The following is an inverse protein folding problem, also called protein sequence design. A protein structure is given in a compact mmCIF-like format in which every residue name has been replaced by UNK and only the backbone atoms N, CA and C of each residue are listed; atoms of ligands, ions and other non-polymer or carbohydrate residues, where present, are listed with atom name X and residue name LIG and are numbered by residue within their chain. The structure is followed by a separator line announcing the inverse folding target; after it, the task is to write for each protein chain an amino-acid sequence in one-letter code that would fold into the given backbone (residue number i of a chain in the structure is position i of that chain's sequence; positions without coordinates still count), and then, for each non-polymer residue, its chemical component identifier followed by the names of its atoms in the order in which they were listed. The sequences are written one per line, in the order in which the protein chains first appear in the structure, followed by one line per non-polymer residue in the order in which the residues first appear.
data_IF_175046919719
#
_entry.id   IF_175046919719
#
_cell.length_a   1.000
_cell.length_b   1.000
_cell.length_c   1.000
_cell.angle_alpha   90.00
_cell.angle_beta   90.00
_cell.angle_gamma   90.00
#
_symmetry.space_group_name_H-M   'P 1'
#
loop_
_entity.id
_entity.type
_entity.pdbx_description
1 polymer ?
#
# COMPACT_ATOMS: atom_id res chain seq x y z
N UNK A 1 26.72 4.41 -26.25
CA UNK A 1 26.34 4.62 -24.93
C UNK A 1 26.04 4.43 -24.03
N UNK A 2 25.52 4.64 -23.01
CA UNK A 2 24.78 3.80 -22.08
C UNK A 2 23.74 4.31 -22.18
N UNK A 3 22.41 3.52 -23.06
CA UNK A 3 21.07 3.70 -23.03
C UNK A 3 20.11 2.62 -22.59
N UNK A 4 19.03 2.93 -22.25
CA UNK A 4 17.90 2.09 -21.62
C UNK A 4 17.20 1.65 -22.52
N UNK A 5 17.16 0.41 -23.24
CA UNK A 5 16.56 0.08 -24.24
C UNK A 5 15.30 -1.20 -23.79
N UNK A 6 14.06 -0.48 -24.18
CA UNK A 6 12.79 -1.49 -22.99
C UNK A 6 12.37 -2.40 -24.35
N UNK A 7 12.95 -2.23 -25.64
CA UNK A 7 12.18 -3.48 -26.26
C UNK A 7 13.15 -4.86 -25.75
N UNK A 8 14.39 -4.56 -25.17
CA UNK A 8 14.76 -5.85 -24.25
C UNK A 8 14.05 -6.13 -22.85
N UNK A 9 13.01 -5.70 -22.67
CA UNK A 9 12.53 -6.06 -21.56
C UNK A 9 11.84 -7.24 -21.30
N UNK A 10 11.81 -7.86 -20.31
CA UNK A 10 11.43 -9.14 -19.93
C UNK A 10 11.26 -9.41 -18.65
N UNK A 11 9.67 -9.36 -18.67
CA UNK A 11 8.77 -10.00 -17.40
C UNK A 11 8.68 -11.45 -17.48
N UNK A 12 9.15 -12.02 -17.86
CA UNK A 12 8.87 -13.64 -17.53
C UNK A 12 9.47 -14.12 -16.31
N UNK A 13 10.07 -14.08 -15.64
CA UNK A 13 10.39 -14.13 -14.20
C UNK A 13 9.53 -14.01 -13.54
N UNK A 14 8.65 -12.97 -13.11
CA UNK A 14 7.45 -12.14 -12.59
C UNK A 14 5.78 -12.98 -12.57
N UNK A 15 5.81 -13.50 -11.32
CA UNK A 15 4.63 -14.32 -11.18
C UNK A 15 3.64 -13.58 -10.53
N UNK A 16 2.71 -12.85 -11.52
CA UNK A 16 1.66 -11.73 -10.62
C UNK A 16 0.69 -12.38 -9.75
N UNK A 17 0.81 -13.69 -9.96
CA UNK A 17 -0.65 -14.87 -9.53
C UNK A 17 -1.58 -14.60 -10.04
N UNK A 18 -2.77 -15.69 -9.69
CA UNK A 18 -4.25 -15.26 -10.39
C UNK A 18 -4.02 -15.62 -12.05
N UNK A 19 -5.42 -16.32 -12.32
CA UNK A 19 -5.23 -16.16 -13.14
C UNK A 19 -5.59 -14.92 -14.45
N UNK A 20 -5.02 -15.18 -16.00
CA UNK A 20 -5.31 -14.03 -16.65
C UNK A 20 -6.94 -13.42 -16.76
N UNK A 21 -8.08 -14.56 -16.60
CA UNK A 21 -9.24 -13.89 -16.44
C UNK A 21 -9.17 -13.88 -14.96
N UNK A 22 -8.99 -13.80 -13.98
CA UNK A 22 -8.75 -13.02 -12.73
C UNK A 22 -8.57 -12.10 -12.90
N UNK A 23 -7.47 -11.73 -13.65
CA UNK A 23 -6.76 -10.14 -13.46
C UNK A 23 -7.69 -9.20 -14.37
N UNK A 24 -8.22 -9.95 -15.06
CA UNK A 24 -8.97 -8.69 -16.17
C UNK A 24 -10.43 -8.41 -15.70
N UNK A 25 -10.97 -9.67 -15.00
CA UNK A 25 -12.58 -9.52 -14.59
C UNK A 25 -12.18 -8.36 -12.54
N UNK A 26 -11.08 -8.87 -12.20
CA UNK A 26 -10.41 -7.53 -11.36
C UNK A 26 -10.65 -6.30 -11.73
N UNK A 27 -9.89 -6.31 -12.94
CA UNK A 27 -9.55 -4.60 -13.53
C UNK A 27 -10.55 -4.21 -13.91
N UNK A 28 -11.87 -4.30 -13.97
CA UNK A 28 -13.14 -3.81 -14.09
C UNK A 28 -13.86 -3.93 -12.65
N UNK A 29 -13.61 -4.85 -11.98
CA UNK A 29 -13.93 -4.58 -10.61
C UNK A 29 -13.95 -3.41 -9.40
N UNK A 30 -12.47 -3.63 -9.60
CA UNK A 30 -11.81 -2.30 -9.47
C UNK A 30 -12.30 -0.68 -9.39
N UNK A 31 -12.17 -0.76 -10.87
CA UNK A 31 -12.94 -0.03 -11.44
C UNK A 31 -14.09 0.64 -11.22
N UNK A 32 -14.99 -0.24 -11.48
CA UNK A 32 -16.42 -0.13 -10.76
C UNK A 32 -16.49 0.23 -9.43
N UNK A 33 -16.03 -0.28 -8.38
CA UNK A 33 -16.61 -0.78 -7.32
C UNK A 33 -15.78 -0.15 -6.50
N UNK A 34 -14.39 0.22 -6.65
CA UNK A 34 -13.29 1.19 -5.84
C UNK A 34 -13.30 1.83 -6.27
N UNK A 35 -13.08 2.51 -7.53
CA UNK A 35 -12.01 4.16 -7.36
C UNK A 35 -13.47 3.94 -8.22
N UNK A 36 -14.07 4.37 -8.93
CA UNK A 36 -15.08 5.07 -9.95
C UNK A 36 -15.85 6.49 -9.15
N UNK A 37 -16.01 6.15 -7.58
CA UNK A 37 -16.91 6.94 -6.38
C UNK A 37 -18.00 6.71 -6.72
N UNK A 38 -18.66 5.70 -7.60
CA UNK A 38 -20.24 5.77 -7.43
C UNK A 38 -20.89 4.78 -6.11
N UNK A 39 -19.62 3.94 -5.86
CA UNK A 39 -20.04 3.16 -4.47
C UNK A 39 -19.27 3.57 -3.22
N UNK A 40 -20.14 4.31 -2.57
CA UNK A 40 -19.55 4.29 -1.48
C UNK A 40 -19.58 3.63 -0.33
N UNK A 41 -20.56 2.40 -0.46
CA UNK A 41 -20.97 1.47 0.89
C UNK A 41 -19.19 0.54 0.97
N UNK A 42 -18.65 0.92 2.25
CA UNK A 42 -17.53 0.25 2.56
C UNK A 42 -17.73 -1.43 2.27
N UNK A 43 -19.08 -2.02 2.83
CA UNK A 43 -18.87 -3.18 2.73
C UNK A 43 -19.39 -3.78 1.29
N UNK A 44 -19.24 -3.19 0.34
CA UNK A 44 -19.81 -3.48 -1.08
C UNK A 44 -18.14 -3.78 -1.45
N UNK A 45 -17.20 -3.18 -1.04
CA UNK A 45 -15.34 -2.98 -1.66
C UNK A 45 -14.92 -4.27 -1.02
N UNK A 46 -15.35 -4.58 0.49
CA UNK A 46 -14.31 -5.02 1.52
C UNK A 46 -14.99 -6.89 0.65
N UNK A 47 -16.31 -7.03 0.23
CA UNK A 47 -16.89 -7.89 -0.45
C UNK A 47 -15.56 -8.69 -1.56
N UNK A 48 -15.79 -7.73 -2.48
CA UNK A 48 -15.17 -7.65 -3.71
C UNK A 48 -13.89 -7.87 -3.66
N UNK A 49 -13.03 -7.22 -2.61
CA UNK A 49 -11.83 -7.50 -2.10
C UNK A 49 -11.89 -8.51 -1.65
N UNK A 50 -12.64 -9.19 -0.63
CA UNK A 50 -12.63 -10.93 -0.11
C UNK A 50 -12.92 -11.84 -1.22
N UNK A 51 -13.46 -11.28 -2.11
CA UNK A 51 -13.97 -12.41 -3.56
C UNK A 51 -12.60 -12.69 -4.42
N UNK A 52 -12.00 -11.81 -4.51
CA UNK A 52 -10.93 -11.82 -5.41
C UNK A 52 -9.25 -12.11 -4.33
N UNK A 53 -9.58 -12.49 -3.45
CA UNK A 53 -8.94 -13.10 -2.38
C UNK A 53 -8.00 -12.53 -1.34
N UNK A 54 -8.41 -10.99 -1.18
CA UNK A 54 -7.58 -10.24 -0.19
C UNK A 54 -7.84 -10.84 1.00
N UNK A 55 -6.90 -10.79 1.90
CA UNK A 55 -7.40 -11.26 3.46
C UNK A 55 -7.85 -9.93 4.04
N UNK A 56 -8.69 -9.95 4.52
CA UNK A 56 -9.34 -8.27 5.08
C UNK A 56 -10.25 -8.58 6.68
N UNK A 57 -9.96 -8.17 7.72
CA UNK A 57 -10.54 -8.24 8.91
C UNK A 57 -11.81 -7.25 9.17
N UNK A 58 -12.14 -7.72 10.46
CA UNK A 58 -13.08 -7.05 10.78
C UNK A 58 -13.36 -5.44 10.82
N UNK A 59 -13.99 -4.57 11.12
CA UNK A 59 -14.24 -3.27 10.94
C UNK A 59 -13.23 -2.20 10.40
N UNK A 60 -12.55 -2.88 9.25
CA UNK A 60 -11.98 -2.58 7.52
C UNK A 60 -12.80 -1.34 7.61
N UNK A 61 -12.82 0.01 6.95
CA UNK A 61 -13.06 1.15 6.61
C UNK A 61 -12.23 1.40 5.04
N UNK A 62 -12.32 1.14 4.03
CA UNK A 62 -12.24 1.63 2.68
C UNK A 62 -12.73 2.52 1.65
N UNK A 63 -12.26 3.84 1.78
CA UNK A 63 -12.81 5.46 1.45
C UNK A 63 -13.20 4.88 -0.21
N UNK A 64 -13.88 5.63 -1.59
CA UNK A 64 -13.45 5.83 -2.13
C UNK A 64 -12.59 6.00 -3.14
N UNK A 65 -12.23 5.79 -4.27
CA UNK A 65 -10.73 6.10 -5.37
C UNK A 65 -10.14 5.37 -4.62
N UNK A 66 -10.26 4.63 -3.77
CA UNK A 66 -8.74 3.30 -3.47
C UNK A 66 -8.70 2.64 -4.52
N UNK A 67 -7.27 2.13 -4.77
CA UNK A 67 -7.32 1.35 -5.91
C UNK A 67 -5.96 0.55 -5.74
N UNK A 68 -6.70 -0.91 -5.92
CA UNK A 68 -5.40 -2.16 -5.52
C UNK A 68 -5.30 -3.02 -6.78
N UNK A 69 -3.71 -3.38 -7.25
CA UNK A 69 -3.46 -4.08 -8.33
C UNK A 69 -3.79 -5.51 -8.43
N UNK A 70 -3.56 -6.06 -7.18
CA UNK A 70 -3.79 -7.50 -7.01
C UNK A 70 -4.58 -8.14 -5.99
N UNK A 71 -5.54 -7.73 -5.56
CA UNK A 71 -6.38 -7.85 -4.53
C UNK A 71 -5.88 -9.48 -3.52
N UNK A 72 -5.48 -10.32 -4.42
CA UNK A 72 -5.01 -11.52 -3.49
C UNK A 72 -3.59 -11.93 -2.92
N UNK A 73 -2.84 -10.64 -3.47
CA UNK A 73 -1.72 -10.20 -2.50
C UNK A 73 -1.38 -9.31 -1.43
N UNK A 74 -2.82 -8.52 -0.80
CA UNK A 74 -3.45 -7.70 0.38
C UNK A 74 -3.72 -8.43 1.26
N UNK A 75 -3.09 -8.19 2.82
CA UNK A 75 -3.64 -8.62 3.90
C UNK A 75 -4.05 -7.16 4.65
N UNK A 76 -5.09 -7.02 5.20
CA UNK A 76 -5.42 -5.84 5.93
C UNK A 76 -6.40 -6.33 7.56
N UNK A 77 -5.42 -5.81 8.42
CA UNK A 77 -5.89 -6.35 10.04
C UNK A 77 -7.11 -5.16 10.29
N UNK A 78 -8.00 -5.88 11.35
CA UNK A 78 -8.94 -5.12 12.31
C UNK A 78 -8.44 -3.89 12.15
N UNK A 79 -9.74 -3.15 11.81
CA UNK A 79 -10.20 -1.75 12.54
C UNK A 79 -9.33 -0.62 11.69
N UNK A 80 -8.86 -1.71 10.95
CA UNK A 80 -7.67 -0.44 9.98
C UNK A 80 -8.96 0.85 9.31
N UNK A 81 -8.19 1.67 8.49
CA UNK A 81 -8.64 2.76 8.02
C UNK A 81 -7.93 3.31 6.58
N UNK A 82 -8.50 3.00 5.45
CA UNK A 82 -7.81 3.04 4.15
C UNK A 82 -8.51 4.87 3.33
N UNK A 83 -7.95 5.61 3.26
CA UNK A 83 -8.33 6.81 2.88
C UNK A 83 -8.65 7.21 1.54
N UNK A 84 -9.24 8.05 1.03
CA UNK A 84 -9.86 8.16 -0.12
C UNK A 84 -8.76 8.25 -1.44
N UNK A 85 -8.37 8.34 -2.68
CA UNK A 85 -7.36 8.15 -3.65
C UNK A 85 -6.29 7.11 -3.04
N UNK A 86 -6.10 6.37 -2.38
CA UNK A 86 -5.15 5.21 -1.57
C UNK A 86 -4.87 4.63 -3.19
N UNK A 87 -3.16 4.30 -3.50
CA UNK A 87 -3.05 3.77 -4.79
C UNK A 87 -2.27 2.35 -3.41
N UNK A 88 -2.81 1.17 -3.89
CA UNK A 88 -1.92 0.02 -3.44
C UNK A 88 -1.09 -1.08 -4.51
N UNK A 89 0.03 -0.98 -4.74
CA UNK A 89 0.72 -1.59 -5.82
C UNK A 89 1.46 -2.46 -5.00
N UNK A 90 0.38 -4.03 -4.90
CA UNK A 90 0.29 -5.10 -4.83
C UNK A 90 1.37 -5.97 -5.74
N UNK A 91 1.93 -5.75 -6.68
CA UNK A 91 2.82 -6.86 -7.22
C UNK A 91 3.31 -7.73 -6.69
N UNK A 92 4.09 -7.56 -5.43
CA UNK A 92 3.69 -8.91 -4.37
C UNK A 92 3.65 -8.37 -2.99
N UNK A 93 3.58 -9.12 -2.20
CA UNK A 93 2.66 -8.97 -0.87
C UNK A 93 2.77 -7.50 -0.20
N UNK A 94 1.31 -7.39 0.25
CA UNK A 94 1.68 -5.70 0.77
C UNK A 94 0.37 -6.15 2.46
N UNK A 95 1.12 -6.08 3.20
CA UNK A 95 0.66 -6.29 4.44
C UNK A 95 0.43 -5.68 5.01
N UNK A 96 -0.80 -5.18 6.23
CA UNK A 96 -0.86 -3.97 6.88
C UNK A 96 -1.80 -4.40 7.81
N UNK A 97 -1.26 -4.28 9.07
CA UNK A 97 -1.68 -4.77 10.51
C UNK A 97 -3.30 -4.08 11.27
N UNK A 98 -3.18 -4.45 12.43
CA UNK A 98 -4.11 -3.64 12.59
C UNK A 98 -4.24 -1.95 13.46
N UNK A 99 -5.60 -2.09 13.06
CA UNK A 99 -5.45 -0.23 13.37
C UNK A 99 -4.89 0.62 12.77
N UNK A 100 -3.97 0.48 11.64
CA UNK A 100 -3.38 1.25 10.92
C UNK A 100 -4.09 1.88 9.36
N UNK A 101 -3.77 3.47 9.65
CA UNK A 101 -4.18 4.50 8.97
C UNK A 101 -3.64 4.85 8.06
N UNK A 102 -4.01 4.32 7.14
CA UNK A 102 -3.69 5.28 5.76
C UNK A 102 -4.49 6.41 5.06
N UNK A 103 -3.84 7.50 5.26
CA UNK A 103 -4.73 8.60 4.66
C UNK A 103 -4.67 8.87 3.31
N UNK A 104 -5.45 9.85 2.93
CA UNK A 104 -5.64 9.95 1.59
C UNK A 104 -4.58 10.34 0.92
N UNK A 105 -4.74 10.09 -0.30
CA UNK A 105 -3.75 9.75 -1.64
C UNK A 105 -2.67 9.47 -1.07
N UNK A 106 -2.40 8.24 -0.16
CA UNK A 106 -1.03 7.76 -0.09
C UNK A 106 -0.71 6.74 -1.11
N UNK A 107 0.52 6.51 -1.26
CA UNK A 107 0.71 5.29 -2.10
C UNK A 107 2.09 4.55 -1.90
N UNK A 108 1.25 2.98 -1.84
CA UNK A 108 1.83 1.94 -1.20
C UNK A 108 2.72 1.08 -2.38
N UNK A 109 4.10 1.16 -2.45
CA UNK A 109 4.72 0.32 -3.45
C UNK A 109 5.28 -0.78 -3.54
N UNK A 110 5.36 -1.89 -4.26
CA UNK A 110 5.96 -3.21 -4.22
C UNK A 110 7.01 -3.31 -5.32
N UNK A 111 6.39 -2.55 -6.17
CA UNK A 111 7.27 -2.39 -7.64
C UNK A 111 7.81 -1.40 -8.33
N UNK A 112 9.69 -1.66 -8.48
CA UNK A 112 10.34 -0.50 -9.12
C UNK A 112 11.01 -1.28 -10.47
N UNK A 113 11.86 -0.51 -10.63
CA UNK A 113 13.09 -1.06 -11.76
C UNK A 113 14.27 -1.04 -11.52
N UNK A 114 15.28 -2.06 -12.30
CA UNK A 114 16.51 -1.70 -11.80
C UNK A 114 17.27 -0.79 -13.03
N UNK A 115 16.82 0.37 -12.65
CA UNK A 115 17.63 1.47 -13.27
C UNK A 115 19.25 1.53 -13.46
N UNK A 116 20.03 0.58 -12.87
CA UNK A 116 21.34 -0.30 -13.01
C UNK A 116 21.42 -1.03 -14.35
N UNK A 117 20.51 -1.44 -15.21
CA UNK A 117 20.20 -2.30 -16.15
C UNK A 117 19.74 -1.46 -17.53
N UNK A 118 20.60 -1.65 -18.68
CA UNK A 118 19.66 -1.07 -19.85
C UNK A 118 18.27 -1.72 -20.31
N UNK A 119 18.32 -3.02 -19.44
CA UNK A 119 16.68 -3.82 -19.72
C UNK A 119 15.96 -3.24 -18.68
N UNK A 120 16.09 -2.28 -18.17
CA UNK A 120 15.32 -1.67 -16.71
C UNK A 120 14.31 -2.94 -16.17
N UNK A 121 14.79 -4.18 -15.93
CA UNK A 121 14.06 -5.47 -15.22
C UNK A 121 13.08 -4.55 -14.06
N UNK A 122 11.89 -5.46 -13.79
CA UNK A 122 11.27 -5.24 -12.76
C UNK A 122 11.51 -5.64 -11.52
N UNK A 123 11.91 -5.03 -10.80
CA UNK A 123 12.07 -5.57 -8.92
C UNK A 123 10.95 -5.37 -8.37
N UNK A 124 11.16 -6.40 -7.57
CA UNK A 124 9.52 -6.25 -6.63
C UNK A 124 9.90 -6.39 -5.08
N UNK A 125 9.80 -5.74 -4.14
CA UNK A 125 9.56 -6.18 -2.79
C UNK A 125 8.32 -5.70 -1.89
N UNK A 126 8.38 -7.16 -0.97
CA UNK A 126 6.73 -6.95 0.19
C UNK A 126 7.14 -5.76 0.60
N UNK A 127 5.71 -4.90 1.21
CA UNK A 127 5.98 -3.94 2.35
C UNK A 127 4.77 -4.01 3.19
N UNK A 128 5.10 -3.78 4.46
CA UNK A 128 4.79 -4.25 5.43
C UNK A 128 4.25 -3.08 6.28
N UNK A 129 3.09 -2.87 6.99
CA UNK A 129 2.90 -1.62 7.85
C UNK A 129 2.38 -2.52 9.02
N UNK A 130 3.08 -2.51 10.45
CA UNK A 130 2.84 -3.10 11.69
C UNK A 130 1.69 -2.01 12.10
N UNK A 131 0.76 -2.79 13.05
CA UNK A 131 -0.47 -2.34 14.18
C UNK A 131 0.23 -1.11 14.13
N UNK A 132 -0.91 -0.27 14.28
CA UNK A 132 -1.05 1.20 14.91
C UNK A 132 0.14 2.57 14.00
N UNK A 133 0.18 1.58 12.79
CA UNK A 133 0.94 2.67 11.56
C UNK A 133 0.35 3.77 11.43
N UNK A 134 0.61 4.67 11.28
CA UNK A 134 -0.30 5.98 10.12
C UNK A 134 0.79 6.23 8.91
N UNK A 135 0.36 6.37 7.88
CA UNK A 135 0.97 6.70 6.86
C UNK A 135 -0.19 7.81 6.45
N UNK A 136 0.77 9.27 6.80
CA UNK A 136 -0.33 10.56 6.45
C UNK A 136 -0.70 11.03 5.45
N UNK A 137 -1.67 11.74 4.71
CA UNK A 137 -2.18 12.25 3.47
C UNK A 137 -1.04 12.38 2.34
N UNK A 138 -1.21 12.01 1.31
CA UNK A 138 0.12 11.91 0.14
C UNK A 138 1.15 11.23 0.64
N UNK A 139 1.36 10.42 2.02
CA UNK A 139 2.81 9.48 2.38
C UNK A 139 3.20 8.61 1.10
N UNK A 140 4.48 8.36 0.65
CA UNK A 140 4.54 7.23 0.18
C UNK A 140 5.91 6.16 0.69
N UNK A 141 5.21 4.78 0.45
CA UNK A 141 5.84 3.60 0.98
C UNK A 141 6.54 2.91 -0.36
N UNK A 142 7.73 3.32 -0.50
CA UNK A 142 8.25 2.46 -1.35
C UNK A 142 9.19 0.96 -1.21
N UNK A 143 9.42 0.21 -2.17
CA UNK A 143 9.49 -1.16 -2.08
C UNK A 143 10.24 -1.68 -0.77
N UNK A 144 9.81 -2.78 -0.43
CA UNK A 144 10.60 -3.53 0.64
C UNK A 144 10.36 -2.48 2.03
N UNK A 145 9.91 -1.56 2.14
CA UNK A 145 9.64 -0.58 3.47
C UNK A 145 8.89 -1.75 4.60
N UNK A 146 9.71 -1.73 5.65
CA UNK A 146 8.76 -2.23 7.26
C UNK A 146 8.48 -1.03 7.71
N UNK A 147 7.42 -0.77 7.88
CA UNK A 147 7.00 0.50 9.22
C UNK A 147 6.70 0.03 10.22
N UNK A 148 6.94 -0.20 11.52
CA UNK A 148 7.19 -1.01 12.67
C UNK A 148 5.96 -0.05 13.32
N UNK A 149 5.33 -1.20 14.31
CA UNK A 149 4.45 -0.59 15.27
C UNK A 149 3.98 1.03 15.66
N UNK A 150 3.55 1.33 15.16
CA UNK A 150 2.60 2.41 15.52
C UNK A 150 3.72 3.67 15.03
N UNK A 151 4.75 3.75 13.99
CA UNK A 151 5.62 4.41 13.22
C UNK A 151 4.35 5.15 12.46
N UNK A 152 5.03 6.54 12.08
CA UNK A 152 4.42 7.34 11.51
C UNK A 152 5.11 8.28 10.63
N UNK A 153 4.89 8.24 9.40
CA UNK A 153 5.55 8.94 8.11
C UNK A 153 4.30 9.92 8.23
N UNK A 154 4.83 11.50 8.25
CA UNK A 154 4.10 12.64 7.92
C UNK A 154 3.68 12.90 6.89
N UNK A 155 2.52 13.79 6.28
CA UNK A 155 2.28 14.14 5.12
C UNK A 155 3.28 14.33 3.93
N UNK A 156 3.01 13.61 2.63
CA UNK A 156 3.94 14.39 1.74
C UNK A 156 5.05 13.32 1.84
N UNK A 157 5.51 13.26 3.09
CA UNK A 157 6.96 12.42 3.07
C UNK A 157 7.14 11.07 2.45
N UNK A 158 8.03 10.71 2.16
CA UNK A 158 9.05 9.59 0.78
C UNK A 158 9.73 8.64 1.73
N UNK A 159 8.82 7.39 2.54
CA UNK A 159 9.73 6.46 2.95
C UNK A 159 10.49 5.37 2.09
N UNK A 160 11.71 5.51 1.96
CA UNK A 160 13.02 5.10 1.08
C UNK A 160 13.55 4.12 2.13
N UNK A 161 13.28 3.97 3.49
CA UNK A 161 14.10 2.81 4.59
C UNK A 161 12.70 2.61 5.28
N UNK A 162 12.97 1.25 6.41
CA UNK A 162 12.22 0.98 7.64
C UNK A 162 11.89 2.10 8.27
N UNK A 163 10.88 2.48 8.77
CA UNK A 163 10.55 3.35 9.95
C UNK A 163 10.68 2.08 11.65
N UNK A 164 10.99 2.94 12.66
CA UNK A 164 11.36 2.80 13.76
C UNK A 164 9.65 2.44 14.37
N UNK A 165 9.82 1.58 15.27
CA UNK A 165 8.41 1.70 15.96
C UNK A 165 8.30 3.12 16.95
N UNK A 166 7.23 3.41 17.02
CA UNK A 166 7.00 4.78 17.72
C UNK A 166 7.39 5.88 17.70
N UNK A 167 8.25 5.89 16.02
CA UNK A 167 8.82 7.46 15.57
C UNK A 167 8.38 8.24 14.74
N UNK A 168 8.05 9.31 14.41
CA UNK A 168 7.56 9.60 13.78
C UNK A 168 8.50 10.33 12.15
N UNK A 169 8.53 10.08 11.27
CA UNK A 169 9.25 10.12 10.09
C UNK A 169 9.02 11.37 9.32
N UNK A 170 9.66 12.30 8.64
CA UNK A 170 9.50 13.74 7.96
C UNK A 170 10.43 13.85 6.74
N UNK A 171 9.50 14.39 5.41
CA UNK A 171 10.30 14.28 4.35
C UNK A 171 10.77 13.81 3.25
N UNK A 172 11.21 14.25 2.50
CA UNK A 172 11.84 13.14 1.02
C UNK A 172 13.13 13.40 0.80
N UNK A 173 14.15 12.75 1.43
CA UNK A 173 13.54 11.52 2.01
C UNK A 173 13.11 11.25 3.13
N UNK A 174 12.19 10.99 3.91
CA UNK A 174 11.64 10.25 4.81
C UNK A 174 13.06 10.23 6.22
N UNK A 175 12.88 10.88 6.83
CA UNK A 175 13.93 11.24 8.18
C UNK A 175 13.37 11.05 9.75
N UNK A 176 13.88 10.36 10.43
CA UNK A 176 12.99 10.03 12.07
C UNK A 176 13.58 11.84 12.40
N UNK A 177 12.49 12.45 13.06
CA UNK A 177 12.57 13.37 13.69
C UNK A 177 11.51 13.90 15.10
N UNK A 178 11.33 12.45 15.35
CA UNK A 178 10.64 12.61 16.94
C UNK A 178 10.38 11.20 17.16
N UNK A 179 10.23 10.73 18.50
CA UNK A 179 9.08 9.59 19.02
C UNK A 179 7.76 10.25 18.96
N UNK A 180 7.01 9.35 18.69
CA UNK A 180 5.30 9.24 19.02
C UNK A 180 5.45 8.78 20.05
N UNK A 181 4.43 9.78 21.40
CA UNK A 181 4.48 9.49 22.69
C UNK A 181 2.56 9.96 23.09
N UNK A 182 1.86 9.12 23.35
CA UNK A 182 0.77 9.05 23.73
C UNK A 182 0.53 10.03 24.80
N UNK A 183 -0.55 11.17 24.94
CA UNK A 183 -1.00 11.65 26.29
C UNK A 183 -1.28 10.50 27.02
N UNK A 184 -1.45 10.48 28.37
CA UNK A 184 -2.41 9.78 29.18
C UNK A 184 -3.53 10.12 28.44
N UNK A 185 -4.30 9.45 28.62
CA UNK A 185 -6.28 9.51 28.57
C UNK A 185 -6.30 10.07 30.01
N UNK A 186 -6.62 10.97 30.18
CA UNK A 186 -7.51 12.04 31.25
C UNK A 186 -8.53 10.71 31.06
N UNK A 187 -8.99 10.08 32.58
CA UNK A 187 -9.78 9.36 32.36
C UNK A 187 -10.81 10.75 33.34
N UNK A 188 -11.43 11.00 32.93
CA UNK A 188 -12.60 12.15 33.49
C UNK A 188 -13.80 11.08 33.79
#
# INVERSE_FOLDING_TARGET
MKQTDLSLYNNAPYQPGGSALKRLLWYYVNWIFLTSGLVPSRAVKVFFLRLFGAKIGKGVNIKPGVSVKYPWRLTIGHNSWIGENVWIDCLVDVVIGENVCISQGAVILTGGHDYKKATFDLITRKVILEDGVWICAGGIVNPGVVAASHAVLTSGSVANKNLDAWCIYQGNPAVMVRKRIFSQMKTD
#
